data_IF_340896318664
#
_entry.id   IF_340896318664
#
_cell.length_a   1.000
_cell.length_b   1.000
_cell.length_c   1.000
_cell.angle_alpha   90.00
_cell.angle_beta   90.00
_cell.angle_gamma   90.00
#
_symmetry.space_group_name_H-M   'P 1'
#
loop_
_entity.id
_entity.type
_entity.pdbx_description
1 polymer ?
#
# COMPACT_ATOMS: atom_id res chain seq x y z
N UNK A 1 -15.12 -4.83 -4.65
CA UNK A 1 -15.84 -4.22 -3.89
C UNK A 1 -16.71 -2.79 -3.82
N UNK A 2 -17.45 -2.93 -2.97
CA UNK A 2 -18.14 -1.15 -3.00
C UNK A 2 -17.65 -0.98 -1.31
N UNK A 3 -17.29 0.18 -1.79
CA UNK A 3 -16.85 1.39 -0.82
C UNK A 3 -17.77 2.27 -0.45
N UNK A 4 -18.38 2.01 0.99
CA UNK A 4 -19.23 3.36 1.79
C UNK A 4 -18.93 3.61 2.64
N UNK A 5 -19.66 4.87 3.24
CA UNK A 5 -19.31 5.42 4.74
C UNK A 5 -20.51 5.18 5.24
N UNK A 6 -20.37 5.87 6.24
CA UNK A 6 -21.60 6.17 7.22
C UNK A 6 -21.74 7.18 8.17
N UNK A 7 -22.23 8.81 7.85
CA UNK A 7 -21.98 9.82 7.86
C UNK A 7 -23.14 10.73 9.24
N UNK A 8 -22.68 10.93 9.98
CA UNK A 8 -23.93 11.09 11.00
C UNK A 8 -23.43 12.79 11.37
N UNK A 9 -24.16 13.54 11.33
CA UNK A 9 -24.29 14.98 11.59
C UNK A 9 -24.86 15.51 12.50
N UNK A 10 -24.28 16.34 13.38
CA UNK A 10 -24.91 16.89 14.73
C UNK A 10 -25.23 18.48 14.21
N UNK A 11 -26.19 19.28 14.56
CA UNK A 11 -26.24 20.64 14.34
C UNK A 11 -24.77 21.07 14.31
N UNK A 12 -25.29 22.66 13.72
CA UNK A 12 -23.94 23.98 13.14
C UNK A 12 -23.16 23.85 15.15
N UNK A 13 -22.05 23.52 14.27
CA UNK A 13 -20.53 24.09 16.04
C UNK A 13 -19.42 25.13 15.65
N UNK A 14 -19.19 25.91 16.44
CA UNK A 14 -18.36 26.46 16.36
C UNK A 14 -16.94 25.57 16.73
N UNK A 15 -17.09 24.71 17.27
CA UNK A 15 -15.89 23.70 17.40
C UNK A 15 -15.87 22.24 16.60
N UNK A 16 -14.89 22.00 15.95
CA UNK A 16 -15.04 20.70 14.94
C UNK A 16 -14.29 19.63 16.08
N UNK A 17 -15.22 18.76 16.37
CA UNK A 17 -14.91 17.45 17.24
C UNK A 17 -15.60 16.62 16.61
N UNK A 18 -15.26 15.44 15.88
CA UNK A 18 -15.97 14.05 15.68
C UNK A 18 -15.32 13.11 15.94
N UNK A 19 -15.53 11.57 16.11
CA UNK A 19 -15.29 10.32 15.44
C UNK A 19 -15.40 9.66 14.84
N UNK A 20 -14.35 9.37 13.99
CA UNK A 20 -14.08 8.48 12.90
C UNK A 20 -13.61 7.38 13.32
N UNK A 21 -13.91 5.93 12.47
CA UNK A 21 -13.49 4.79 12.75
C UNK A 21 -13.41 3.95 11.21
N UNK A 22 -12.63 3.49 10.50
CA UNK A 22 -12.00 3.27 9.34
C UNK A 22 -12.04 1.36 9.19
N UNK A 23 -11.89 1.41 8.16
CA UNK A 23 -11.59 0.11 7.83
C UNK A 23 -12.49 -1.44 8.26
N UNK A 24 -13.76 -1.15 8.88
CA UNK A 24 -14.55 -2.00 8.96
C UNK A 24 -14.81 -2.76 8.50
N UNK A 25 -14.75 -3.90 8.54
CA UNK A 25 -15.39 -5.32 7.92
C UNK A 25 -16.23 -6.32 8.93
N UNK A 26 -16.43 -5.71 9.66
CA UNK A 26 -17.95 -6.01 10.60
C UNK A 26 -18.63 -5.30 11.43
N UNK A 27 -19.92 -5.01 11.50
CA UNK A 27 -20.25 -3.74 12.24
C UNK A 27 -20.20 -4.19 13.75
N UNK A 28 -20.24 -5.46 14.62
CA UNK A 28 -19.95 -5.27 15.79
C UNK A 28 -18.30 -4.56 16.04
N UNK A 29 -17.69 -4.05 15.25
CA UNK A 29 -16.46 -4.15 15.88
C UNK A 29 -16.93 -2.57 16.25
N UNK A 30 -17.58 -1.96 15.85
CA UNK A 30 -17.97 -0.38 16.41
C UNK A 30 -18.30 -0.25 17.62
N UNK A 31 -19.05 -1.12 18.22
CA UNK A 31 -19.65 -1.27 19.93
C UNK A 31 -18.41 -2.05 20.65
N UNK A 32 -18.11 -2.59 20.11
CA UNK A 32 -16.96 -3.62 20.56
C UNK A 32 -15.50 -2.71 21.50
N UNK A 33 -15.51 -1.64 19.96
CA UNK A 33 -14.84 -0.64 20.00
C UNK A 33 -14.61 0.42 20.92
N UNK A 34 -15.69 0.82 21.18
CA UNK A 34 -16.51 1.94 22.08
C UNK A 34 -15.86 1.33 23.93
N UNK A 35 -16.33 -0.40 23.79
CA UNK A 35 -16.35 -1.23 25.15
C UNK A 35 -14.73 -1.51 25.36
N UNK A 36 -13.68 -1.27 24.66
CA UNK A 36 -12.87 -1.85 24.77
C UNK A 36 -11.92 -1.03 25.54
N UNK A 37 -11.04 -1.50 27.10
CA UNK A 37 -10.40 -0.97 27.48
C UNK A 37 -9.07 -0.05 26.86
N UNK A 38 -8.74 -0.65 26.21
CA UNK A 38 -7.36 0.10 25.33
C UNK A 38 -6.42 -1.68 25.47
N UNK A 39 -6.18 -2.36 26.18
CA UNK A 39 -5.15 -2.66 26.19
C UNK A 39 -4.74 -3.22 25.22
N UNK A 40 -3.48 -3.87 25.00
CA UNK A 40 -2.70 -4.20 23.82
C UNK A 40 -2.34 -3.60 22.66
N UNK A 41 -2.52 -3.97 21.26
CA UNK A 41 -2.53 -3.36 20.29
C UNK A 41 -3.96 -3.90 18.97
N UNK A 42 -4.31 -2.50 18.45
CA UNK A 42 -5.16 -2.89 17.14
C UNK A 42 -4.77 -3.83 16.28
N UNK A 43 -3.75 -4.15 16.11
CA UNK A 43 -3.38 -4.81 15.35
C UNK A 43 -3.24 -3.86 13.84
N UNK A 44 -3.09 -4.73 12.76
CA UNK A 44 -2.92 -4.16 11.14
C UNK A 44 -4.39 -3.70 10.62
N UNK A 45 -4.70 -3.55 9.65
CA UNK A 45 -5.89 -3.80 8.43
C UNK A 45 -6.17 -5.57 8.00
N UNK A 46 -4.86 -5.69 8.33
CA UNK A 46 -4.82 -7.45 7.94
C UNK A 46 -4.28 -8.19 8.98
N UNK A 47 -5.08 -9.08 9.80
CA UNK A 47 -4.02 -10.13 11.00
C UNK A 47 -3.64 -11.58 10.14
N UNK A 48 -3.10 -12.19 10.32
CA UNK A 48 -2.47 -13.54 10.17
C UNK A 48 -3.35 -14.46 11.16
N UNK A 49 -4.17 -15.26 10.57
CA UNK A 49 -5.23 -16.47 11.05
C UNK A 49 -4.53 -17.34 11.59
N UNK A 50 -4.84 -18.32 12.06
CA UNK A 50 -4.37 -18.91 12.73
C UNK A 50 -3.51 -20.64 11.36
N UNK A 51 -4.43 -20.39 10.35
CA UNK A 51 -4.03 -21.16 9.05
C UNK A 51 -2.76 -20.02 8.76
N UNK A 52 -2.11 -19.50 8.68
CA UNK A 52 -1.08 -18.56 8.48
C UNK A 52 -1.21 -17.21 7.20
N UNK A 53 -2.72 -17.66 6.67
CA UNK A 53 -3.09 -16.41 6.02
C UNK A 53 -3.76 -15.49 6.29
N UNK A 54 -3.12 -14.36 5.74
CA UNK A 54 -4.09 -12.82 5.88
C UNK A 54 -5.55 -13.13 5.69
N UNK A 55 -5.72 -12.71 6.84
CA UNK A 55 -7.83 -12.27 6.90
C UNK A 55 -7.88 -10.71 6.72
N UNK A 56 -8.76 -10.07 7.08
CA UNK A 56 -9.36 -8.89 7.22
C UNK A 56 -9.54 -8.70 8.93
N UNK A 57 -9.38 -7.83 9.59
CA UNK A 57 -9.05 -7.45 10.76
C UNK A 57 -10.95 -7.01 11.54
N UNK A 58 -11.25 -7.90 12.21
CA UNK A 58 -12.28 -7.51 12.44
C UNK A 58 -12.70 -7.88 13.93
N UNK A 59 -10.97 -7.08 14.54
CA UNK A 59 -10.93 -7.30 16.10
C UNK A 59 -11.14 -5.99 16.82
N UNK A 60 -11.99 -5.56 17.58
CA UNK A 60 -12.20 -4.38 18.06
C UNK A 60 -11.13 -3.69 19.14
N UNK A 61 -10.24 -2.51 18.90
CA UNK A 61 -9.73 -1.95 19.70
C UNK A 61 -10.17 -0.67 20.00
N UNK A 62 -10.04 0.26 21.31
CA UNK A 62 -10.49 1.70 21.21
C UNK A 62 -9.44 2.55 20.66
N UNK A 63 -8.28 2.42 20.39
CA UNK A 63 -7.39 2.86 19.95
C UNK A 63 -7.71 3.37 17.81
N UNK A 64 -8.58 2.21 17.45
CA UNK A 64 -9.74 2.65 15.62
C UNK A 64 -9.97 3.72 16.05
N UNK A 65 -10.55 3.92 17.35
CA UNK A 65 -11.63 5.25 17.37
C UNK A 65 -10.68 6.35 17.59
N UNK A 66 -11.02 7.18 16.09
CA UNK A 66 -10.03 8.66 16.24
C UNK A 66 -11.13 10.23 16.51
N UNK A 67 -10.34 10.58 17.33
CA UNK A 67 -11.15 11.68 17.26
C UNK A 67 -10.16 12.63 16.58
N UNK A 68 -11.08 13.16 15.59
CA UNK A 68 -10.73 14.13 14.68
C UNK A 68 -11.09 15.24 15.26
N UNK A 69 -10.11 16.41 15.10
CA UNK A 69 -9.90 17.85 15.77
C UNK A 69 -9.39 18.68 14.53
N UNK A 70 -9.82 20.26 15.22
CA UNK A 70 -8.92 20.94 13.81
C UNK A 70 -7.65 20.65 13.37
N UNK A 71 -7.04 20.74 14.52
CA UNK A 71 -5.51 19.98 14.24
C UNK A 71 -5.04 19.13 13.39
N UNK A 72 -5.93 17.91 13.97
CA UNK A 72 -5.96 16.75 13.15
C UNK A 72 -5.94 16.82 11.44
N UNK A 73 -6.84 17.59 11.50
CA UNK A 73 -7.45 18.15 10.05
C UNK A 73 -5.86 19.16 9.44
N UNK A 74 -5.11 20.18 10.16
CA UNK A 74 -4.37 20.69 9.56
C UNK A 74 -3.28 19.74 9.14
N UNK A 75 -2.62 18.61 10.24
CA UNK A 75 -1.77 17.75 9.88
C UNK A 75 -2.29 16.97 8.44
N UNK A 76 -3.23 17.06 8.56
CA UNK A 76 -3.93 15.98 7.18
C UNK A 76 -3.62 16.47 6.00
N UNK A 77 -3.98 17.85 5.93
CA UNK A 77 -3.62 19.06 4.91
C UNK A 77 -2.48 18.90 5.04
N UNK A 78 -1.34 19.26 5.61
CA UNK A 78 -0.32 19.70 5.22
C UNK A 78 0.25 18.41 4.98
N UNK A 79 0.03 17.61 5.35
CA UNK A 79 0.63 16.01 4.93
C UNK A 79 0.01 15.82 3.74
N UNK A 80 -0.55 15.54 3.20
CA UNK A 80 -1.56 15.20 1.65
C UNK A 80 -2.06 16.15 0.65
N UNK A 81 -2.44 17.56 1.52
CA UNK A 81 -2.56 18.55 0.17
C UNK A 81 -1.52 19.68 -0.02
N UNK A 82 -0.50 19.51 1.25
CA UNK A 82 0.54 20.40 0.75
C UNK A 82 -0.32 22.15 1.00
N UNK A 83 -1.05 22.20 2.22
CA UNK A 83 -2.31 23.35 2.30
C UNK A 83 -2.13 23.75 3.61
N UNK A 84 -2.06 24.83 4.26
CA UNK A 84 -2.73 25.33 5.26
C UNK A 84 -3.97 25.25 6.11
N UNK A 85 -4.64 25.17 5.02
CA UNK A 85 -6.60 25.09 5.15
C UNK A 85 -6.91 24.02 5.58
N UNK A 86 -7.41 23.91 6.18
CA UNK A 86 -7.83 22.49 6.93
C UNK A 86 -9.89 22.56 6.95
N UNK A 87 -10.06 23.73 6.73
CA UNK A 87 -11.99 23.53 6.12
C UNK A 87 -11.88 22.73 5.02
N UNK A 88 -11.08 22.36 3.78
CA UNK A 88 -11.71 21.58 2.37
C UNK A 88 -11.01 20.20 2.33
N UNK A 89 -10.11 20.25 3.99
CA UNK A 89 -9.20 18.57 3.68
C UNK A 89 -10.26 17.54 3.30
N UNK A 90 -9.41 16.54 2.92
CA UNK A 90 -9.93 14.88 2.78
C UNK A 90 -9.69 14.29 3.51
N UNK A 91 -10.92 13.90 4.27
CA UNK A 91 -10.69 12.64 4.99
C UNK A 91 -9.58 11.46 5.21
N UNK A 92 -8.55 11.41 5.09
CA UNK A 92 -8.08 9.70 4.60
C UNK A 92 -8.30 8.55 5.89
N UNK A 93 -8.29 7.66 5.45
CA UNK A 93 -8.86 6.33 6.08
C UNK A 93 -7.61 6.12 6.87
N UNK A 94 -7.84 6.30 8.65
CA UNK A 94 -6.79 6.07 9.42
C UNK A 94 -7.02 4.87 10.02
N UNK A 95 -6.59 3.81 10.26
CA UNK A 95 -6.85 2.65 10.60
C UNK A 95 -6.84 2.38 12.60
N UNK A 96 -5.71 3.31 13.05
CA UNK A 96 -5.66 3.32 14.36
C UNK A 96 -4.76 4.91 14.65
N UNK A 97 -4.84 4.98 16.18
CA UNK A 97 -4.41 6.19 16.66
C UNK A 97 -2.77 6.34 16.22
N UNK A 98 -2.31 4.98 16.23
CA UNK A 98 -0.93 4.48 16.19
C UNK A 98 -0.44 5.12 14.71
N UNK A 99 -1.27 4.71 13.75
CA UNK A 99 -1.05 5.35 12.26
C UNK A 99 -1.19 7.02 12.48
N UNK A 100 -2.18 7.57 13.06
CA UNK A 100 -2.41 9.01 13.11
C UNK A 100 -1.21 9.50 14.00
N UNK A 101 -0.37 9.27 14.92
CA UNK A 101 0.92 9.45 15.49
C UNK A 101 1.79 9.30 14.49
N UNK A 102 2.13 8.15 13.45
CA UNK A 102 3.00 8.44 12.68
C UNK A 102 2.80 9.39 11.19
N UNK A 103 1.66 9.61 11.26
CA UNK A 103 0.99 11.18 10.14
C UNK A 103 1.14 12.49 11.14
N UNK A 104 1.13 12.24 11.98
CA UNK A 104 1.43 14.07 13.02
C UNK A 104 2.84 14.09 12.91
N UNK A 105 3.81 13.16 13.27
CA UNK A 105 5.33 13.13 13.17
C UNK A 105 5.67 13.53 11.24
N UNK A 106 5.58 12.66 10.37
CA UNK A 106 5.35 13.23 9.31
C UNK A 106 5.02 14.55 8.21
N UNK A 107 3.52 14.94 9.41
CA UNK A 107 3.45 16.41 8.96
C UNK A 107 4.65 17.42 10.04
N UNK A 108 5.04 16.86 10.27
CA UNK A 108 6.50 18.35 11.49
C UNK A 108 7.31 18.07 10.78
N UNK A 109 7.53 17.01 9.47
CA UNK A 109 8.91 16.53 8.85
C UNK A 109 9.04 17.83 8.13
N UNK A 110 9.75 18.62 7.80
CA UNK A 110 10.70 20.18 7.29
C UNK A 110 10.42 19.18 5.49
N UNK A 111 10.20 19.62 4.63
CA UNK A 111 10.74 18.90 3.56
C UNK A 111 9.87 18.45 3.04
N UNK A 112 9.25 18.40 2.16
CA UNK A 112 8.10 17.72 0.99
C UNK A 112 8.88 17.24 -0.05
N UNK A 113 8.65 16.10 -0.25
CA UNK A 113 9.20 15.58 -2.26
C UNK A 113 8.57 16.57 -3.23
N UNK A 114 7.57 17.09 -3.20
CA UNK A 114 7.22 18.03 -4.29
C UNK A 114 8.10 19.43 -3.93
N UNK A 115 8.76 19.48 -3.13
CA UNK A 115 9.44 20.80 -3.14
C UNK A 115 10.57 20.56 -3.77
N UNK A 116 10.58 19.62 -4.08
CA UNK A 116 12.17 19.18 -5.19
C UNK A 116 11.54 19.26 -6.94
N UNK A 117 12.39 19.54 -7.30
CA UNK A 117 11.78 19.96 -8.49
C UNK A 117 12.40 18.36 -9.34
N UNK A 118 11.51 17.48 -9.14
CA UNK A 118 11.86 15.61 -9.56
C UNK A 118 11.29 15.43 -10.83
N UNK A 119 12.34 15.27 -11.82
CA UNK A 119 11.50 14.81 -13.17
C UNK A 119 11.63 13.62 -12.82
N UNK A 120 10.13 13.27 -13.18
CA UNK A 120 9.99 11.87 -13.22
C UNK A 120 9.34 11.02 -14.28
N UNK A 121 10.12 10.59 -14.78
CA UNK A 121 9.70 9.27 -16.40
C UNK A 121 10.02 8.62 -16.18
N UNK A 122 8.88 7.41 -16.96
CA UNK A 122 9.05 6.14 -17.02
C UNK A 122 10.44 5.44 -17.54
N UNK A 123 11.56 6.32 -17.94
CA UNK A 123 12.53 6.04 -18.82
C UNK A 123 12.29 5.63 -19.92
N UNK A 124 11.48 4.37 -20.37
CA UNK A 124 11.17 4.24 -21.20
C UNK A 124 9.62 2.97 -21.35
N UNK A 125 9.29 2.67 -22.32
CA UNK A 125 8.34 1.93 -22.53
C UNK A 125 8.76 0.95 -23.50
N UNK A 126 8.40 -0.56 -22.85
CA UNK A 126 8.49 -1.65 -23.53
C UNK A 126 7.94 -1.67 -24.94
N UNK A 127 6.97 -1.36 -24.73
CA UNK A 127 6.36 -1.05 -25.92
C UNK A 127 6.33 0.23 -26.95
N UNK A 128 6.02 0.94 -26.24
CA UNK A 128 5.58 2.07 -27.38
C UNK A 128 6.86 2.71 -27.58
N UNK A 129 7.93 2.59 -26.99
CA UNK A 129 9.33 2.75 -27.40
C UNK A 129 10.60 2.44 -28.21
N UNK A 130 9.62 1.23 -28.55
CA UNK A 130 10.24 -0.07 -29.64
C UNK A 130 10.84 0.90 -30.88
N UNK A 131 12.04 0.80 -31.18
CA UNK A 131 12.64 1.62 -32.56
C UNK A 131 12.53 3.39 -32.15
N UNK A 132 12.04 3.49 -31.06
CA UNK A 132 12.67 5.44 -30.90
C UNK A 132 13.28 5.15 -29.74
N UNK A 133 12.98 4.98 -28.38
CA UNK A 133 14.08 4.89 -27.24
C UNK A 133 15.32 3.65 -26.97
N UNK A 134 14.42 2.66 -27.43
CA UNK A 134 14.79 0.81 -27.23
C UNK A 134 14.99 0.59 -28.43
N UNK A 135 15.34 -0.57 -28.62
CA UNK A 135 15.77 -1.89 -29.86
C UNK A 135 15.43 -3.37 -29.46
N UNK A 136 14.53 -3.93 -30.01
CA UNK A 136 14.81 -5.34 -29.29
C UNK A 136 15.36 -6.09 -30.26
N UNK A 137 16.63 -6.88 -29.49
CA UNK A 137 16.99 -7.80 -30.48
C UNK A 137 17.56 -9.19 -29.90
N UNK A 138 17.12 -10.25 -30.71
CA UNK A 138 17.15 -11.71 -30.38
C UNK A 138 19.23 -11.53 -30.45
N UNK A 139 19.24 -12.00 -29.09
CA UNK A 139 21.00 -12.19 -28.91
C UNK A 139 21.38 -13.23 -28.95
N UNK A 140 22.21 -14.44 -29.91
CA UNK A 140 22.51 -15.46 -29.75
C UNK A 140 24.34 -15.49 -29.83
N UNK A 141 24.73 -16.30 -28.94
CA UNK A 141 24.70 -17.07 -27.30
C UNK A 141 25.98 -15.91 -26.90
N UNK A 142 25.83 -15.77 -25.79
CA UNK A 142 27.52 -15.12 -24.78
C UNK A 142 27.10 -14.11 -24.40
N UNK A 143 26.05 -13.86 -23.40
CA UNK A 143 25.57 -12.57 -22.68
C UNK A 143 26.23 -13.29 -21.46
N UNK A 144 26.92 -12.49 -20.46
CA UNK A 144 27.50 -12.88 -19.17
C UNK A 144 26.26 -12.86 -18.27
N UNK A 145 25.54 -13.47 -17.59
CA UNK A 145 24.63 -13.42 -16.92
C UNK A 145 24.28 -11.97 -16.05
N UNK A 146 24.86 -11.27 -16.44
CA UNK A 146 24.89 -9.71 -14.89
C UNK A 146 24.32 -8.85 -16.40
N UNK A 147 24.67 -9.40 -17.25
CA UNK A 147 23.68 -8.33 -18.21
C UNK A 147 22.42 -8.78 -19.18
N UNK A 148 21.64 -9.47 -18.61
CA UNK A 148 20.45 -10.18 -18.69
C UNK A 148 19.67 -9.16 -17.43
N UNK A 149 18.64 -8.68 -17.69
CA UNK A 149 17.69 -7.91 -16.28
C UNK A 149 16.32 -8.48 -16.51
N UNK A 150 16.50 -9.84 -15.50
CA UNK A 150 15.56 -10.81 -15.96
C UNK A 150 14.35 -10.57 -14.81
N UNK A 151 12.95 -9.86 -15.42
CA UNK A 151 12.17 -9.38 -14.75
C UNK A 151 10.49 -10.31 -14.75
N UNK A 152 9.92 -9.66 -13.56
CA UNK A 152 9.20 -10.89 -13.06
C UNK A 152 7.86 -11.87 -13.63
N UNK A 153 7.10 -10.64 -14.53
CA UNK A 153 6.03 -10.64 -14.77
C UNK A 153 6.70 -12.29 -16.33
N UNK A 154 7.60 -11.51 -17.27
CA UNK A 154 7.31 -12.27 -18.47
C UNK A 154 8.80 -13.60 -17.86
N UNK A 155 9.20 -13.67 -16.80
CA UNK A 155 10.09 -14.38 -16.43
C UNK A 155 9.62 -15.79 -15.60
N UNK A 156 8.74 -15.13 -14.76
CA UNK A 156 8.01 -15.97 -13.62
C UNK A 156 6.61 -16.27 -13.98
N UNK A 157 5.99 -15.34 -14.82
CA UNK A 157 5.02 -16.09 -15.40
C UNK A 157 4.34 -16.84 -16.65
N UNK A 158 5.03 -16.07 -17.77
CA UNK A 158 4.86 -16.65 -19.10
C UNK A 158 5.81 -17.39 -19.83
N UNK A 159 7.27 -17.52 -18.99
CA UNK A 159 7.78 -18.64 -19.30
C UNK A 159 8.30 -19.07 -17.93
N UNK A 160 7.94 -20.64 -17.54
CA UNK A 160 8.52 -21.08 -16.13
C UNK A 160 9.24 -22.33 -16.86
N UNK A 161 9.92 -21.73 -17.49
CA UNK A 161 10.83 -23.05 -18.86
C UNK A 161 11.70 -24.00 -17.00
N UNK A 162 12.15 -23.25 -16.04
CA UNK A 162 13.18 -23.19 -14.84
C UNK A 162 12.63 -23.27 -14.11
N UNK A 163 11.61 -23.24 -13.63
CA UNK A 163 10.87 -23.63 -12.53
C UNK A 163 9.62 -24.48 -12.06
N UNK A 164 10.22 -25.06 -11.07
CA UNK A 164 8.52 -25.71 -10.57
C UNK A 164 7.73 -24.76 -10.04
N UNK A 165 6.05 -24.91 -10.53
CA UNK A 165 5.12 -24.41 -9.63
C UNK A 165 5.04 -25.88 -8.38
N UNK A 166 4.53 -25.33 -7.27
CA UNK A 166 4.19 -25.86 -6.62
C UNK A 166 2.84 -26.59 -6.27
N UNK A 167 2.10 -25.67 -6.76
CA UNK A 167 0.74 -25.88 -7.27
C UNK A 167 0.16 -25.13 -8.39
N UNK A 168 -1.34 -24.39 -8.07
CA UNK A 168 -1.61 -23.57 -8.87
C UNK A 168 -1.25 -22.20 -8.61
N UNK A 169 -0.25 -21.75 -9.71
CA UNK A 169 0.70 -20.10 -9.62
C UNK A 169 -0.15 -18.77 -9.61
N UNK A 170 -0.41 -18.16 -8.74
CA UNK A 170 -1.02 -17.09 -8.95
C UNK A 170 0.13 -15.87 -8.73
N UNK A 171 1.02 -16.12 -7.80
CA UNK A 171 1.84 -14.89 -7.48
C UNK A 171 3.32 -15.45 -7.48
N UNK A 172 4.05 -14.64 -7.80
CA UNK A 172 5.49 -14.74 -7.46
C UNK A 172 6.40 -16.12 -6.87
N UNK A 173 5.15 -15.47 -5.30
CA UNK A 173 6.39 -16.60 -4.34
C UNK A 173 5.68 -17.92 -4.85
N UNK A 174 4.69 -17.94 -5.17
CA UNK A 174 4.45 -19.69 -5.78
C UNK A 174 5.56 -20.51 -6.55
N UNK A 175 6.20 -20.01 -7.25
CA UNK A 175 7.09 -20.50 -8.00
C UNK A 175 8.71 -20.56 -7.41
N UNK A 176 10.02 -21.85 -7.49
CA UNK A 176 10.53 -22.43 -6.78
C UNK A 176 11.40 -21.06 -7.74
N UNK A 177 12.77 -20.82 -6.64
CA UNK A 177 13.72 -19.92 -7.26
C UNK A 177 14.31 -20.53 -8.89
N UNK A 178 14.99 -19.56 -9.38
CA UNK A 178 15.66 -20.01 -11.15
C UNK A 178 16.22 -20.58 -10.57
N UNK A 179 16.80 -21.75 -11.40
CA UNK A 179 18.25 -22.29 -11.19
C UNK A 179 19.08 -21.59 -12.55
N UNK A 180 19.71 -21.27 -12.58
CA UNK A 180 20.43 -20.29 -13.52
C UNK A 180 21.39 -21.23 -14.32
N UNK A 181 21.71 -22.86 -13.60
CA UNK A 181 22.26 -23.15 -14.23
C UNK A 181 21.92 -24.04 -15.04
N UNK A 182 20.64 -24.31 -14.88
CA UNK A 182 19.91 -25.45 -16.11
C UNK A 182 19.14 -24.13 -17.54
N UNK A 183 19.23 -22.98 -17.32
CA UNK A 183 19.14 -22.01 -18.36
C UNK A 183 20.41 -22.02 -19.31
N UNK A 184 20.28 -22.91 -20.57
CA UNK A 184 20.70 -23.47 -21.55
C UNK A 184 21.26 -22.17 -22.40
N UNK A 185 22.52 -21.95 -22.56
CA UNK A 185 23.47 -20.87 -23.48
C UNK A 185 22.86 -20.30 -24.50
N UNK A 186 21.94 -21.12 -25.05
CA UNK A 186 21.21 -21.07 -25.92
C UNK A 186 20.13 -19.92 -25.80
N UNK A 187 19.47 -19.67 -24.95
CA UNK A 187 18.46 -19.05 -24.33
C UNK A 187 19.04 -17.81 -23.71
N UNK A 188 20.31 -17.30 -23.45
CA UNK A 188 19.95 -16.48 -22.82
C UNK A 188 21.45 -15.45 -23.78
#
# INVERSE_FOLDING_TARGET
>A
HNIFSLNIYKGQSSIIRFKSINNLFHPSTIDSSFAHSGNGTSGGIKVKSETGKFIWNTSPHSSRIIHVTEDILLVLSKTFENSDEWESTKLVSIHSKEILNVLIRLGDFEGVLSDKMIKISECWHETNDVNILIERKTIYPKIEQYELILNGPHFFVSNPLYKSARSICQINSDYDIIDHTKISKNYL
#
